data_IF_390308471430
#
_entry.id   IF_390308471430
#
_cell.length_a   1.000
_cell.length_b   1.000
_cell.length_c   1.000
_cell.angle_alpha   90.00
_cell.angle_beta   90.00
_cell.angle_gamma   90.00
#
_symmetry.space_group_name_H-M   'P 1'
#
loop_
_entity.id
_entity.type
_entity.pdbx_description
1 polymer ?
#
# COMPACT_ATOMS: atom_id res chain seq x y z
N UNK A 1 -10.18 -36.59 -2.85
CA UNK A 1 -10.46 -35.68 -2.43
C UNK A 1 -9.54 -34.64 -1.42
N UNK A 2 -8.96 -33.91 -2.27
CA UNK A 2 -7.60 -33.04 -2.14
C UNK A 2 -8.11 -31.83 -0.90
N UNK A 3 -8.50 -31.96 0.05
CA UNK A 3 -8.13 -31.65 1.52
C UNK A 3 -6.98 -30.32 1.61
N UNK A 4 -7.16 -29.12 0.23
CA UNK A 4 -6.40 -28.01 0.37
C UNK A 4 -6.64 -27.59 1.92
N UNK A 5 -5.96 -28.10 2.93
CA UNK A 5 -5.21 -26.87 4.20
C UNK A 5 -5.67 -25.49 3.82
N UNK A 6 -6.77 -24.95 3.96
CA UNK A 6 -6.67 -23.59 4.06
C UNK A 6 -5.87 -23.05 5.26
N UNK A 7 -5.07 -22.82 4.78
CA UNK A 7 -3.85 -22.03 5.88
C UNK A 7 -4.80 -20.70 6.03
N UNK A 8 -4.86 -20.40 7.46
CA UNK A 8 -5.72 -19.59 8.13
C UNK A 8 -4.39 -18.55 8.09
N UNK A 9 -4.41 -17.51 7.46
CA UNK A 9 -3.51 -16.48 7.65
C UNK A 9 -3.95 -15.44 8.49
N UNK A 10 -3.01 -15.42 9.98
CA UNK A 10 -4.03 -14.60 10.70
C UNK A 10 -3.69 -13.36 10.08
N UNK A 11 -5.62 -13.00 10.07
CA UNK A 11 -5.51 -11.49 9.65
C UNK A 11 -5.13 -10.27 10.44
N UNK A 12 -4.97 -9.23 9.92
CA UNK A 12 -4.83 -8.18 10.26
C UNK A 12 -6.11 -7.36 10.77
N UNK A 13 -6.53 -6.95 12.48
CA UNK A 13 -7.72 -6.13 12.41
C UNK A 13 -7.18 -4.83 13.31
N UNK A 14 -8.31 -4.13 12.99
CA UNK A 14 -8.16 -2.60 13.81
C UNK A 14 -8.93 -2.97 15.18
N UNK A 15 -8.49 -2.23 15.80
CA UNK A 15 -8.96 -1.93 17.21
C UNK A 15 -10.01 -1.26 17.58
N UNK A 16 -10.98 -1.99 18.02
CA UNK A 16 -12.28 -0.89 17.65
C UNK A 16 -12.59 0.45 18.74
N UNK A 17 -11.23 0.48 19.87
CA UNK A 17 -11.16 1.35 20.77
C UNK A 17 -10.04 2.09 20.27
N UNK A 18 -9.44 2.27 18.98
CA UNK A 18 -8.73 3.04 18.25
C UNK A 18 -9.76 3.95 17.74
N UNK A 19 -9.86 5.29 18.42
CA UNK A 19 -11.08 6.16 17.76
C UNK A 19 -10.45 7.08 16.38
N UNK A 20 -9.06 6.82 16.34
CA UNK A 20 -8.33 7.12 15.10
C UNK A 20 -8.73 6.68 14.15
N UNK A 21 -8.99 5.30 14.20
CA UNK A 21 -9.59 4.92 12.73
C UNK A 21 -11.37 4.71 12.71
N UNK A 22 -11.49 4.82 11.44
CA UNK A 22 -13.17 5.36 11.53
C UNK A 22 -13.42 4.01 10.48
N UNK A 23 -13.79 3.07 11.61
CA UNK A 23 -14.10 1.45 10.63
C UNK A 23 -15.98 1.35 10.56
N UNK A 24 -16.22 1.25 9.06
CA UNK A 24 -17.33 1.16 8.06
C UNK A 24 -17.97 0.28 7.70
N UNK A 25 -18.96 -0.11 7.71
CA UNK A 25 -19.82 -1.10 6.89
C UNK A 25 -19.75 -0.79 5.89
N UNK A 26 -18.79 -0.92 4.76
CA UNK A 26 -18.49 -0.57 3.22
C UNK A 26 -17.99 -1.89 2.50
N UNK A 27 -17.70 -2.48 1.19
CA UNK A 27 -16.73 -2.93 0.79
C UNK A 27 -15.40 -2.13 0.69
N UNK A 28 -14.77 -3.46 0.55
CA UNK A 28 -13.12 -3.42 0.51
C UNK A 28 -13.16 -2.93 -0.83
N UNK A 29 -12.28 -1.57 -1.20
CA UNK A 29 -12.45 -1.17 -2.45
C UNK A 29 -10.84 -1.53 -3.35
N UNK A 30 -10.20 -2.39 -1.94
CA UNK A 30 -8.54 -2.69 -3.01
C UNK A 30 -8.64 -4.25 -2.43
N UNK A 31 -9.98 -4.99 -2.16
CA UNK A 31 -9.66 -6.23 -2.21
C UNK A 31 -9.56 -6.85 -3.71
N UNK A 32 -8.85 -6.67 -4.60
CA UNK A 32 -8.40 -6.74 -5.90
C UNK A 32 -8.40 -8.50 -6.35
N UNK A 33 -7.75 -9.14 -5.48
CA UNK A 33 -7.98 -10.45 -5.47
C UNK A 33 -9.15 -11.45 -5.17
N UNK A 34 -10.30 -10.45 -4.26
CA UNK A 34 -11.76 -11.34 -4.52
C UNK A 34 -11.24 -12.16 -3.03
N UNK A 35 -10.37 -12.23 -2.03
CA UNK A 35 -10.00 -12.74 -0.87
C UNK A 35 -11.43 -12.51 -0.07
N UNK A 36 -11.95 -11.81 -0.17
CA UNK A 36 -12.78 -11.85 1.34
C UNK A 36 -12.71 -11.38 2.82
N UNK A 37 -11.93 -10.60 2.63
CA UNK A 37 -11.13 -10.72 4.46
C UNK A 37 -12.07 -10.07 4.88
N UNK A 38 -12.09 -10.86 6.18
CA UNK A 38 -12.90 -10.68 6.91
C UNK A 38 -12.88 -9.45 8.63
N UNK A 39 -11.87 -9.04 8.32
CA UNK A 39 -11.37 -7.91 9.19
C UNK A 39 -12.30 -6.64 8.73
N UNK A 40 -12.70 -5.86 10.19
CA UNK A 40 -13.23 -4.30 9.78
C UNK A 40 -12.36 -3.49 8.61
N UNK A 41 -13.69 -3.06 7.73
CA UNK A 41 -12.92 -2.37 7.03
C UNK A 41 -12.82 -0.55 7.87
N UNK A 42 -11.37 0.21 7.00
CA UNK A 42 -11.80 2.07 7.57
C UNK A 42 -11.57 2.59 6.32
N UNK A 43 -12.37 3.88 6.89
CA UNK A 43 -11.52 5.30 5.07
C UNK A 43 -9.56 5.05 5.27
N UNK A 44 -9.51 5.37 4.42
CA UNK A 44 -8.54 6.36 3.85
C UNK A 44 -8.98 7.42 3.69
N UNK A 45 -7.62 8.49 4.27
CA UNK A 45 -8.04 9.86 3.60
C UNK A 45 -8.87 10.16 2.36
N UNK A 46 -8.77 9.43 1.09
CA UNK A 46 -8.86 9.92 0.09
C UNK A 46 -10.78 9.07 0.10
N UNK A 47 -11.07 8.51 1.12
CA UNK A 47 -12.57 8.34 1.09
C UNK A 47 -12.78 6.51 0.56
N UNK A 48 -11.76 6.39 0.16
CA UNK A 48 -12.04 4.84 -0.46
C UNK A 48 -11.30 3.99 1.25
N UNK A 49 -12.04 2.67 1.02
CA UNK A 49 -12.63 1.70 1.99
C UNK A 49 -11.46 0.57 2.13
N UNK A 50 -11.11 0.42 3.01
CA UNK A 50 -9.78 -0.78 2.73
C UNK A 50 -10.01 -2.16 4.19
N UNK A 51 -9.27 -2.76 4.07
CA UNK A 51 -8.77 -4.02 5.55
C UNK A 51 -7.38 -3.50 5.55
N UNK A 52 -7.12 -4.09 6.70
CA UNK A 52 -5.47 -3.78 6.76
C UNK A 52 -4.36 -4.72 6.02
N UNK A 53 -5.04 -5.90 5.51
CA UNK A 53 -4.83 -6.69 4.59
C UNK A 53 -4.76 -6.88 3.19
N UNK A 54 -5.56 -5.77 2.05
CA UNK A 54 -5.76 -5.64 1.32
C UNK A 54 -5.11 -4.38 1.05
N UNK A 55 -4.98 -3.33 1.84
CA UNK A 55 -3.77 -2.22 1.42
C UNK A 55 -2.73 -3.05 1.90
N UNK A 56 -2.16 -3.61 2.67
CA UNK A 56 -0.96 -4.22 2.49
C UNK A 56 -0.53 -4.44 1.52
N UNK A 57 -1.47 -5.33 0.54
CA UNK A 57 -1.15 -6.32 -0.90
C UNK A 57 -0.89 -5.07 -1.58
N UNK A 58 -1.81 -4.00 -1.75
CA UNK A 58 -1.46 -3.00 -3.04
C UNK A 58 -0.72 -2.24 -2.94
N UNK A 59 0.04 -1.70 -1.34
CA UNK A 59 1.28 -1.28 -1.49
C UNK A 59 2.22 -2.17 -1.20
N UNK A 60 2.15 -3.42 -1.58
CA UNK A 60 3.21 -4.41 -1.89
C UNK A 60 3.61 -4.56 -3.75
N UNK A 61 2.09 -4.61 -4.04
CA UNK A 61 2.22 -4.40 -5.70
C UNK A 61 2.50 -3.12 -5.92
N UNK A 62 2.22 -1.98 -5.68
CA UNK A 62 3.09 -0.80 -5.67
C UNK A 62 4.71 -0.83 -5.77
N UNK A 63 5.12 -1.21 -4.87
CA UNK A 63 6.31 -1.29 -4.67
C UNK A 63 7.22 -2.49 -5.81
N UNK A 64 6.47 -3.29 -5.81
CA UNK A 64 7.21 -4.49 -6.84
C UNK A 64 7.07 -3.88 -8.38
N UNK A 65 6.49 -2.85 -8.63
CA UNK A 65 6.09 -2.14 -10.05
C UNK A 65 7.21 -1.06 -9.62
N UNK A 66 7.90 -0.89 -8.42
CA UNK A 66 8.64 -0.42 -8.53
C UNK A 66 8.79 1.51 -7.99
N UNK A 67 7.34 1.68 -7.81
CA UNK A 67 6.57 2.70 -7.20
C UNK A 67 7.36 3.56 -5.85
N UNK A 68 7.26 4.32 -5.50
CA UNK A 68 8.63 5.60 -4.16
C UNK A 68 7.08 5.90 -3.43
N UNK A 69 6.09 6.00 -3.67
CA UNK A 69 5.28 6.67 -3.36
C UNK A 69 4.01 5.75 -3.47
N UNK A 70 3.07 5.90 -2.57
CA UNK A 70 1.41 4.83 -2.42
C UNK A 70 0.16 5.83 -2.81
N UNK A 71 -0.31 5.45 -3.74
CA UNK A 71 -1.64 6.01 -4.44
C UNK A 71 -2.24 5.07 -4.13
N UNK A 72 -4.05 5.63 -4.10
CA UNK A 72 -5.29 4.63 -3.86
C UNK A 72 -5.13 4.33 -5.14
N UNK A 73 -5.03 4.56 -6.71
CA UNK A 73 -4.68 3.77 -8.02
C UNK A 73 -6.74 3.44 -8.32
N UNK A 74 -7.46 4.10 -7.32
CA UNK A 74 -9.02 3.50 -7.86
C UNK A 74 -9.25 4.29 -9.08
N UNK A 75 -10.17 3.98 -10.22
CA UNK A 75 -11.08 4.51 -11.18
C UNK A 75 -11.25 6.12 -10.46
N UNK A 76 -10.77 7.26 -10.98
CA UNK A 76 -10.59 8.25 -11.29
C UNK A 76 -10.30 8.92 -9.48
N UNK A 77 -9.24 8.32 -9.09
CA UNK A 77 -8.77 8.25 -7.90
C UNK A 77 -7.79 8.21 -7.67
N UNK A 78 -6.54 9.86 -8.04
CA UNK A 78 -4.77 9.85 -7.56
C UNK A 78 -4.66 10.35 -6.23
N UNK A 79 -5.12 10.01 -5.63
CA UNK A 79 -4.36 10.65 -4.37
C UNK A 79 -3.81 10.13 -3.85
N UNK A 80 -2.73 10.60 -3.24
CA UNK A 80 -1.38 9.87 -2.41
C UNK A 80 -1.69 9.76 -0.95
N UNK A 81 -0.98 8.63 -0.60
CA UNK A 81 -1.61 8.31 0.73
C UNK A 81 -0.02 8.84 1.10
N UNK A 82 0.01 9.03 2.71
CA UNK A 82 1.39 9.54 3.41
C UNK A 82 2.17 7.99 3.49
N UNK A 83 3.60 7.31 3.79
CA UNK A 83 3.18 6.63 4.79
C UNK A 83 3.59 6.24 6.00
N UNK A 84 3.03 7.46 6.76
CA UNK A 84 2.29 7.01 7.99
C UNK A 84 1.00 6.37 8.24
N UNK A 85 -0.27 7.39 7.47
CA UNK A 85 -1.02 6.35 7.01
C UNK A 85 -0.94 4.82 6.75
N UNK A 86 -0.19 4.72 5.04
CA UNK A 86 -0.09 3.59 5.12
C UNK A 86 0.10 2.50 6.10
N UNK A 87 1.17 3.02 7.22
CA UNK A 87 1.44 1.87 8.29
C UNK A 87 0.64 2.00 9.24
N UNK A 88 -0.12 3.19 9.49
CA UNK A 88 -1.13 2.84 10.39
C UNK A 88 -2.76 2.14 9.80
N UNK A 89 -3.13 2.03 8.63
CA UNK A 89 -3.99 1.45 8.08
C UNK A 89 -4.00 0.23 7.56
N UNK A 90 -2.40 -0.28 7.53
CA UNK A 90 -2.09 -1.52 6.71
C UNK A 90 -1.54 -2.06 8.33
N UNK A 91 -1.57 -2.01 9.08
CA UNK A 91 -1.18 -2.37 10.80
C UNK A 91 0.02 -2.73 10.13
N UNK A 92 0.99 -2.40 9.67
CA UNK A 92 2.32 -3.37 9.24
C UNK A 92 3.01 -3.19 10.43
N UNK A 93 3.72 -5.19 10.36
CA UNK A 93 4.60 -5.39 11.30
C UNK A 93 5.61 -4.98 11.08
N UNK A 94 6.45 -5.04 12.25
CA UNK A 94 8.08 -4.68 12.18
C UNK A 94 8.74 -5.28 10.68
N UNK A 95 8.35 -6.37 10.68
CA UNK A 95 9.24 -7.14 9.70
C UNK A 95 8.62 -6.15 8.40
N UNK A 96 7.83 -6.24 8.29
CA UNK A 96 6.61 -5.42 6.69
C UNK A 96 7.24 -3.92 6.54
N UNK A 97 7.19 -2.36 7.87
CA UNK A 97 8.11 -1.85 7.86
C UNK A 97 9.21 -2.22 6.93
N UNK A 98 9.90 -2.41 7.95
CA UNK A 98 11.35 -2.73 7.12
C UNK A 98 11.61 -3.36 5.59
N UNK A 99 10.50 -3.86 5.17
CA UNK A 99 10.54 -4.39 3.64
C UNK A 99 10.27 -3.18 2.89
N UNK A 100 9.01 -1.93 3.77
CA UNK A 100 8.77 -1.22 3.03
C UNK A 100 9.69 0.14 2.65
N UNK A 101 10.39 0.45 3.83
CA UNK A 101 11.23 1.34 3.94
C UNK A 101 12.41 0.87 2.75
N UNK A 102 12.90 -0.20 3.24
CA UNK A 102 14.23 -0.87 1.77
C UNK A 102 13.41 -0.77 0.69
N UNK A 103 12.46 -1.34 0.54
CA UNK A 103 12.21 -1.09 -1.24
C UNK A 103 11.90 0.50 -1.53
N UNK A 104 11.14 1.33 -0.87
CA UNK A 104 10.77 2.55 -1.20
C UNK A 104 12.35 3.36 -1.35
N UNK A 105 13.35 3.24 -0.52
CA UNK A 105 14.70 3.64 -0.53
C UNK A 105 15.16 3.39 -2.07
N UNK A 106 15.23 1.92 -2.43
CA UNK A 106 15.76 1.54 -3.75
C UNK A 106 14.99 1.77 -4.92
N UNK A 107 13.55 1.98 -4.51
CA UNK A 107 13.16 2.56 -5.94
C UNK A 107 12.98 3.78 -6.03
N UNK A 108 12.97 4.67 -4.80
CA UNK A 108 13.59 6.09 -4.85
C UNK A 108 14.88 6.53 -5.84
N UNK A 109 15.74 5.60 -5.33
CA UNK A 109 17.17 6.05 -5.65
C UNK A 109 17.03 5.45 -7.33
N UNK A 110 16.49 4.52 -8.17
CA UNK A 110 16.58 4.38 -9.38
C UNK A 110 15.79 5.17 -9.91
N UNK A 111 14.75 5.83 -9.41
CA UNK A 111 14.32 7.05 -10.42
C UNK A 111 15.08 8.13 -10.48
N UNK A 112 15.88 8.55 -9.23
CA UNK A 112 16.74 9.65 -9.36
C UNK A 112 18.35 9.50 -10.18
N UNK A 113 18.52 8.09 -10.49
CA UNK A 113 19.48 7.47 -11.45
C UNK A 113 18.98 7.35 -12.90
N UNK A 114 18.05 6.51 -13.12
CA UNK A 114 17.11 6.54 -13.97
C UNK A 114 16.82 7.38 -14.84
N UNK A 115 17.00 8.43 -14.61
CA UNK A 115 16.73 9.79 -15.63
C UNK A 115 18.21 10.29 -15.76
N UNK A 116 18.62 9.80 -17.46
CA UNK A 116 19.57 10.15 -17.90
C UNK A 116 20.43 11.34 -17.54
N UNK A 117 21.12 11.91 -17.54
CA UNK A 117 21.68 13.16 -17.34
C UNK A 117 21.21 13.95 -18.73
N UNK A 118 20.50 14.72 -19.12
CA UNK A 118 20.36 15.60 -20.41
C UNK A 118 22.24 16.19 -20.24
N UNK A 119 22.83 15.39 -21.96
CA UNK A 119 24.13 16.39 -22.10
C UNK A 119 23.58 17.25 -22.50
N UNK A 120 23.96 18.66 -21.45
CA UNK A 120 23.69 19.53 -22.18
C UNK A 120 25.65 19.88 -22.25
N UNK A 121 25.37 19.55 -23.67
CA UNK A 121 26.56 19.85 -24.65
C UNK A 121 26.73 21.23 -24.72
N UNK A 122 27.74 21.91 -23.88
CA UNK A 122 28.70 23.48 -23.77
C UNK A 122 28.90 23.75 -25.24
N UNK A 123 27.98 23.95 -26.17
CA UNK A 123 28.54 24.68 -27.29
C UNK A 123 28.99 25.87 -27.05
N UNK A 124 30.18 26.37 -26.70
CA UNK A 124 31.04 27.58 -26.78
C UNK A 124 31.07 28.20 -28.17
N UNK A 125 30.34 29.26 -28.57
CA UNK A 125 30.54 30.36 -29.64
C UNK A 125 31.32 31.73 -28.92
#
# INVERSE_FOLDING_TARGET
MNSKFFRFKKQKCYDFKDQTIIIVDADDDHDFECEGFKSPRAFMSCGHVVTPMSLTKWCQHLLAEGQSRFFCGQTNCDAEWSYTEVRKMALLTTKEKKYFEKTLALNAARNLFGTKPVSTCLKKA
#
